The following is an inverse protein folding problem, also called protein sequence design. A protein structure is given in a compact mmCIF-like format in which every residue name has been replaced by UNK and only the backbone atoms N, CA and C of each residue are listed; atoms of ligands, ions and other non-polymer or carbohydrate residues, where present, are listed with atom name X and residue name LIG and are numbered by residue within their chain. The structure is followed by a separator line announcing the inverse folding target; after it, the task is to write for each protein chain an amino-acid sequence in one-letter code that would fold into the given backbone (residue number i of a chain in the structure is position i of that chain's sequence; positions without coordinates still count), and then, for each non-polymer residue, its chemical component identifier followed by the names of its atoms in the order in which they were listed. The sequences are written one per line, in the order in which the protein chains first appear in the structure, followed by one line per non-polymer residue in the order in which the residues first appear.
data_IF_158175854336
#
_entry.id   IF_158175854336
#
_cell.length_a   1.000
_cell.length_b   1.000
_cell.length_c   1.000
_cell.angle_alpha   90.00
_cell.angle_beta   90.00
_cell.angle_gamma   90.00
#
_symmetry.space_group_name_H-M   'P 1'
#
loop_
_entity.id
_entity.type
_entity.pdbx_description
1 polymer ?
#
# COMPACT_ATOMS: atom_id res chain seq x y z
N UNK A 1 10.85 2.66 19.02
CA UNK A 1 10.81 1.47 18.29
C UNK A 1 10.93 1.37 17.17
N UNK A 2 11.57 0.23 16.35
CA UNK A 2 11.76 0.55 15.02
C UNK A 2 10.65 -0.69 14.60
N UNK A 3 10.66 -0.81 13.52
CA UNK A 3 10.19 -1.68 12.43
C UNK A 3 10.67 -1.92 11.09
N UNK A 4 10.32 -2.81 10.78
CA UNK A 4 10.96 -2.61 8.98
C UNK A 4 10.08 -3.33 8.11
N UNK A 5 9.78 -2.06 7.43
CA UNK A 5 8.93 -2.23 6.42
C UNK A 5 9.31 -2.24 4.91
N UNK A 6 8.89 -2.90 3.98
CA UNK A 6 9.27 -3.13 2.56
C UNK A 6 8.21 -3.07 1.64
N UNK A 7 8.74 -2.81 0.27
CA UNK A 7 8.33 -2.30 -0.86
C UNK A 7 8.19 -3.67 -1.52
N UNK A 8 8.04 -4.11 -2.39
CA UNK A 8 7.83 -4.72 -4.18
C UNK A 8 7.46 -4.03 -4.98
N UNK A 9 8.50 -3.71 -5.77
CA UNK A 9 8.02 -3.06 -7.21
C UNK A 9 8.46 -4.44 -8.37
N UNK A 10 6.96 -4.68 -8.28
CA UNK A 10 7.43 -6.57 -8.80
C UNK A 10 6.17 -6.19 -10.52
N UNK A 11 6.58 -7.46 -10.99
CA UNK A 11 5.58 -7.25 -12.69
C UNK A 11 4.36 -7.73 -11.92
N UNK A 12 3.08 -7.21 -12.46
CA UNK A 12 2.02 -6.96 -12.64
C UNK A 12 1.24 -7.86 -13.84
N UNK A 13 0.66 -9.09 -14.31
CA UNK A 13 0.20 -8.93 -15.67
C UNK A 13 -1.05 -9.78 -15.65
N UNK A 14 -1.75 -10.23 -16.86
CA UNK A 14 -3.07 -11.12 -16.91
C UNK A 14 -3.33 -12.31 -16.00
N UNK A 15 -2.58 -12.99 -15.98
CA UNK A 15 -2.17 -14.06 -15.35
C UNK A 15 -1.63 -14.57 -13.83
N UNK A 16 -2.87 -14.53 -13.28
CA UNK A 16 -2.67 -14.94 -11.49
C UNK A 16 -1.53 -15.97 -11.22
N UNK A 17 -1.36 -17.04 -11.73
CA UNK A 17 -0.41 -17.86 -11.59
C UNK A 17 1.03 -16.85 -11.82
N UNK A 18 1.48 -16.20 -12.69
CA UNK A 18 2.78 -15.59 -13.32
C UNK A 18 2.77 -14.62 -11.73
N UNK A 19 1.20 -14.14 -11.77
CA UNK A 19 1.54 -12.89 -10.52
C UNK A 19 1.76 -13.24 -8.83
N UNK A 20 1.08 -14.45 -8.56
CA UNK A 20 1.28 -15.16 -7.58
C UNK A 20 3.06 -15.83 -7.57
N UNK A 21 3.30 -16.17 -8.44
CA UNK A 21 4.88 -16.53 -8.29
C UNK A 21 6.18 -15.45 -7.56
N UNK A 22 5.21 -14.59 -8.49
CA UNK A 22 6.33 -12.92 -8.05
C UNK A 22 5.51 -12.41 -6.35
N UNK A 23 5.21 -13.19 -6.06
CA UNK A 23 4.87 -12.41 -4.47
C UNK A 23 5.38 -13.21 -3.93
N UNK A 24 5.60 -15.36 -4.11
CA UNK A 24 5.77 -15.42 -3.32
C UNK A 24 7.29 -15.15 -3.01
N UNK A 25 8.14 -15.00 -4.60
CA UNK A 25 9.31 -14.39 -4.66
C UNK A 25 9.56 -13.30 -3.40
N UNK A 26 8.64 -12.16 -3.54
CA UNK A 26 8.80 -11.83 -2.50
C UNK A 26 9.09 -11.44 -1.16
N UNK A 27 7.86 -12.52 -0.67
CA UNK A 27 7.79 -12.75 0.68
C UNK A 27 8.86 -13.86 1.37
N UNK A 28 9.57 -14.37 -0.18
CA UNK A 28 11.09 -15.16 0.48
C UNK A 28 11.89 -14.03 0.95
N UNK A 29 12.00 -13.12 -0.16
CA UNK A 29 12.94 -12.13 -0.18
C UNK A 29 12.64 -11.15 1.21
N UNK A 30 11.58 -10.95 1.73
CA UNK A 30 11.09 -10.54 2.88
C UNK A 30 11.00 -10.86 4.02
N UNK A 31 11.23 -12.35 4.18
CA UNK A 31 11.80 -13.19 5.00
C UNK A 31 13.34 -12.88 5.21
N UNK A 32 14.43 -13.59 4.21
CA UNK A 32 15.70 -13.78 4.01
C UNK A 32 16.39 -12.10 4.69
N UNK A 33 15.32 -10.29 4.72
CA UNK A 33 15.83 -9.32 5.35
C UNK A 33 15.28 -9.15 6.17
N UNK A 34 14.85 -9.76 7.17
CA UNK A 34 13.75 -9.77 8.49
C UNK A 34 13.04 -8.53 8.16
N UNK A 35 12.10 -8.64 7.32
CA UNK A 35 10.80 -7.79 6.81
C UNK A 35 9.67 -8.33 7.61
N UNK A 36 9.11 -6.67 8.51
CA UNK A 36 7.64 -7.37 9.40
C UNK A 36 6.29 -6.67 8.33
N UNK A 37 6.15 -6.08 7.58
CA UNK A 37 5.75 -5.80 6.87
C UNK A 37 5.88 -5.56 5.23
N UNK A 38 5.18 -6.13 4.13
CA UNK A 38 5.76 -6.71 2.85
C UNK A 38 4.09 -5.72 2.38
N UNK A 39 4.12 -4.69 1.66
CA UNK A 39 3.50 -3.85 0.53
C UNK A 39 3.89 -4.52 -0.42
N UNK A 40 2.56 -4.53 -1.48
CA UNK A 40 2.65 -5.42 -2.84
C UNK A 40 2.14 -4.24 -3.49
N UNK A 41 1.93 -3.75 -5.37
CA UNK A 41 1.51 -3.24 -6.39
C UNK A 41 -0.01 -3.50 -6.06
N UNK A 42 -0.58 -2.51 -6.22
CA UNK A 42 -1.90 -2.19 -6.55
C UNK A 42 -2.35 -3.90 -7.70
N UNK A 43 -3.82 -4.64 -7.64
CA UNK A 43 -3.95 -5.58 -8.27
C UNK A 43 -2.67 -6.53 -8.53
N UNK A 44 -1.88 -6.81 -7.63
CA UNK A 44 -0.38 -7.42 -7.79
C UNK A 44 -0.85 -9.19 -7.94
N UNK A 45 -1.66 -9.59 -7.26
CA UNK A 45 -1.76 -10.80 -7.23
C UNK A 45 -3.18 -11.18 -8.15
N UNK A 46 -4.12 -10.37 -8.46
CA UNK A 46 -5.23 -10.44 -9.54
C UNK A 46 -5.09 -10.48 -11.14
N UNK A 47 -4.12 -9.27 -11.04
CA UNK A 47 -4.04 -8.66 -12.52
C UNK A 47 -5.52 -7.36 -12.53
N UNK A 48 -5.25 -7.03 -13.75
CA UNK A 48 -6.11 -6.17 -14.05
C UNK A 48 -7.30 -7.34 -15.20
N UNK A 49 -8.64 -7.44 -14.96
CA UNK A 49 -9.64 -7.87 -16.17
C UNK A 49 -11.16 -7.75 -15.96
N UNK A 50 -11.78 -7.67 -17.26
CA UNK A 50 -13.21 -7.50 -17.48
C UNK A 50 -14.10 -9.15 -17.67
N UNK A 51 -13.28 -10.11 -16.85
CA UNK A 51 -14.34 -11.59 -16.52
C UNK A 51 -13.56 -11.89 -15.59
N UNK A 52 -14.07 -11.33 -14.79
CA UNK A 52 -13.67 -11.76 -12.96
C UNK A 52 -14.67 -12.91 -12.60
N UNK A 53 -15.89 -13.15 -13.14
CA UNK A 53 -16.44 -14.10 -12.54
C UNK A 53 -15.77 -15.71 -13.10
N UNK A 54 -15.07 -15.91 -14.40
CA UNK A 54 -14.19 -16.65 -14.65
C UNK A 54 -13.17 -17.51 -14.13
N UNK A 55 -12.44 -16.04 -13.83
CA UNK A 55 -11.09 -15.72 -12.92
C UNK A 55 -11.32 -16.40 -11.31
N UNK A 56 -12.56 -15.82 -10.77
CA UNK A 56 -12.56 -16.29 -9.44
C UNK A 56 -11.97 -17.37 -9.05
N UNK A 57 -12.43 -18.16 -9.14
CA UNK A 57 -11.78 -19.74 -8.38
C UNK A 57 -10.81 -19.46 -8.28
N UNK A 58 -10.27 -19.90 -9.46
CA UNK A 58 -8.52 -19.72 -9.92
C UNK A 58 -7.89 -18.45 -8.57
N UNK A 59 -8.11 -17.49 -9.10
CA UNK A 59 -8.06 -15.93 -7.81
C UNK A 59 -8.10 -16.86 -6.51
N UNK A 60 -8.91 -17.62 -6.04
CA UNK A 60 -9.30 -18.44 -4.95
C UNK A 60 -8.29 -18.91 -4.20
N UNK A 61 -7.74 -19.92 -5.08
CA UNK A 61 -6.96 -20.82 -5.02
C UNK A 61 -5.78 -20.43 -5.17
N UNK A 62 -5.41 -19.18 -5.81
CA UNK A 62 -3.92 -18.60 -5.69
C UNK A 62 -3.88 -18.04 -4.35
N UNK A 63 -4.94 -16.91 -4.07
CA UNK A 63 -5.05 -16.63 -2.66
C UNK A 63 -4.89 -17.35 -1.45
N UNK A 64 -5.37 -18.29 -1.33
CA UNK A 64 -5.34 -19.45 -0.44
C UNK A 64 -3.54 -20.07 -0.07
N UNK A 65 -3.15 -20.03 -1.27
CA UNK A 65 -1.87 -20.59 -1.28
C UNK A 65 -0.89 -19.56 -0.91
N UNK A 66 -0.88 -18.09 -1.15
CA UNK A 66 -0.21 -16.77 -0.61
C UNK A 66 -0.27 -16.67 0.62
N UNK A 67 -1.91 -17.00 0.94
CA UNK A 67 -1.84 -16.96 2.52
C UNK A 67 -1.23 -17.65 3.53
N UNK A 68 -1.35 -19.35 3.44
CA UNK A 68 -0.58 -20.29 3.54
C UNK A 68 0.60 -20.37 3.69
N UNK A 69 1.76 -19.45 2.79
CA UNK A 69 3.11 -19.22 1.76
C UNK A 69 3.51 -18.36 3.22
N UNK A 70 2.53 -17.47 3.38
CA UNK A 70 3.14 -15.83 4.11
C UNK A 70 3.09 -16.06 5.37
N UNK A 71 2.02 -16.97 6.27
CA UNK A 71 2.11 -17.95 7.40
C UNK A 71 3.53 -18.39 7.52
N UNK A 72 3.99 -19.01 6.95
CA UNK A 72 5.77 -19.81 6.73
C UNK A 72 6.99 -19.05 7.24
N UNK A 73 6.13 -17.66 6.43
CA UNK A 73 7.26 -16.38 6.42
C UNK A 73 7.61 -15.48 7.15
N UNK A 74 6.12 -15.71 8.18
CA UNK A 74 6.21 -14.42 9.53
C UNK A 74 5.73 -13.43 9.35
N UNK A 75 5.70 -13.02 7.84
CA UNK A 75 5.45 -11.52 7.07
C UNK A 75 4.46 -11.35 7.36
N UNK A 76 4.23 -10.39 7.91
CA UNK A 76 2.69 -9.22 7.66
C UNK A 76 2.65 -8.78 6.10
N UNK A 77 1.75 -9.46 5.45
CA UNK A 77 1.50 -8.91 3.95
C UNK A 77 0.39 -8.00 3.58
N UNK A 78 0.90 -6.53 3.10
CA UNK A 78 -0.22 -5.95 2.43
C UNK A 78 -0.62 -6.42 1.14
N UNK A 79 -1.49 -7.02 0.86
CA UNK A 79 -1.61 -7.46 -0.62
C UNK A 79 -2.60 -6.51 -1.66
N UNK A 80 -2.16 -6.01 -2.45
CA UNK A 80 -3.07 -5.45 -3.54
C UNK A 80 -3.68 -6.40 -4.07
N UNK A 81 -4.71 -6.54 -4.70
CA UNK A 81 -5.50 -7.59 -5.16
C UNK A 81 -7.41 -6.85 -5.93
N UNK A 82 -7.82 -7.76 -6.90
CA UNK A 82 -9.03 -7.05 -7.17
C UNK A 82 -9.52 -8.70 -6.13
N UNK A 83 -10.78 -8.06 -5.37
CA UNK A 83 -11.44 -9.53 -4.54
C UNK A 83 -12.91 -9.61 -5.01
N UNK A 84 -14.34 -10.33 -5.25
CA UNK A 84 -15.60 -10.47 -4.78
C UNK A 84 -15.67 -10.28 -3.85
N UNK A 85 -16.81 -9.81 -3.25
CA UNK A 85 -17.68 -9.60 -2.40
C UNK A 85 -18.85 -9.60 -2.15
N UNK A 86 -19.24 -10.30 -1.49
CA UNK A 86 -20.88 -10.74 -1.45
C UNK A 86 -21.33 -9.11 -0.69
N UNK A 87 -22.20 -8.72 -1.01
CA UNK A 87 -23.08 -7.33 -0.95
C UNK A 87 -24.69 -7.45 -1.19
N UNK A 88 -25.65 -7.52 -0.24
CA UNK A 88 -27.05 -7.64 -0.31
C UNK A 88 -26.96 -8.73 -1.18
N UNK A 89 -28.11 -8.71 -2.57
CA UNK A 89 -28.22 -9.82 -3.67
C UNK A 89 -27.26 -9.66 -4.49
N UNK A 90 -25.98 -9.40 -4.57
CA UNK A 90 -25.16 -9.47 -6.01
C UNK A 90 -23.72 -9.93 -5.37
N UNK A 91 -23.20 -9.90 -6.00
CA UNK A 91 -21.45 -10.23 -6.21
C UNK A 91 -20.65 -8.67 -6.71
N UNK A 92 -20.10 -8.24 -6.05
CA UNK A 92 -19.44 -6.91 -6.16
C UNK A 92 -17.89 -7.13 -6.26
N UNK A 93 -17.38 -6.87 -7.42
CA UNK A 93 -15.73 -6.97 -7.29
C UNK A 93 -15.09 -5.57 -6.95
N UNK A 94 -14.17 -5.66 -6.04
CA UNK A 94 -13.57 -4.72 -5.62
C UNK A 94 -12.14 -4.35 -5.44
N UNK A 95 -11.15 -3.16 -5.93
CA UNK A 95 -10.11 -2.98 -6.09
C UNK A 95 -9.45 -2.78 -4.71
N UNK A 96 -9.18 -3.55 -3.51
CA UNK A 96 -8.56 -4.03 -2.44
C UNK A 96 -7.17 -4.08 -2.34
N UNK A 97 -6.53 -3.37 -0.90
CA UNK A 97 -5.26 -3.99 -0.50
C UNK A 97 -5.78 -4.97 0.96
N UNK A 98 -5.70 -6.23 1.15
CA UNK A 98 -5.80 -6.94 2.42
C UNK A 98 -4.30 -6.87 2.56
N UNK A 99 -5.10 -6.80 3.94
CA UNK A 99 -3.81 -6.82 5.02
C UNK A 99 -3.72 -7.72 6.01
N UNK A 100 -2.97 -8.62 6.04
CA UNK A 100 -2.57 -9.64 6.84
C UNK A 100 -1.60 -9.67 7.95
N UNK A 101 -2.05 -10.16 8.80
CA UNK A 101 -0.62 -10.22 10.22
C UNK A 101 0.37 -11.00 9.79
N UNK A 102 1.44 -11.50 10.64
CA UNK A 102 2.62 -12.00 10.40
C UNK A 102 2.00 -13.57 10.60
N UNK A 103 0.60 -14.00 11.09
CA UNK A 103 0.74 -14.80 11.24
C UNK A 103 -0.81 -15.79 10.53
N UNK A 104 -1.04 -14.56 9.52
CA UNK A 104 -1.42 -15.06 8.18
C UNK A 104 -3.40 -14.74 8.54
N UNK A 105 -3.55 -13.99 9.56
CA UNK A 105 -4.84 -13.40 9.30
C UNK A 105 -5.49 -12.35 8.96
N UNK A 106 -6.37 -12.10 8.62
CA UNK A 106 -6.85 -10.71 7.87
C UNK A 106 -7.25 -9.62 8.75
N UNK A 107 -6.47 -8.79 9.32
CA UNK A 107 -6.71 -7.81 10.16
C UNK A 107 -7.60 -6.83 9.22
N UNK A 108 -7.63 -7.04 8.50
CA UNK A 108 -8.47 -5.59 7.50
C UNK A 108 -8.29 -5.56 5.74
N UNK A 109 -8.99 -4.57 5.19
CA UNK A 109 -9.10 -4.50 4.04
C UNK A 109 -9.73 -3.28 3.62
N UNK A 110 -8.71 -2.71 2.98
CA UNK A 110 -8.94 -1.44 2.27
C UNK A 110 -9.33 -1.55 0.94
N UNK A 111 -10.50 -0.41 0.28
CA UNK A 111 -11.61 -0.50 -0.65
C UNK A 111 -10.96 0.42 -1.90
N UNK A 112 -10.67 0.55 -2.65
CA UNK A 112 -10.33 1.33 -3.85
C UNK A 112 -11.37 2.56 -3.57
N UNK A 113 -11.26 3.96 -3.50
CA UNK A 113 -12.51 4.77 -3.46
C UNK A 113 -12.89 5.37 -4.38
N UNK A 114 -11.75 5.77 -5.20
CA UNK A 114 -11.93 6.76 -6.68
C UNK A 114 -11.52 5.26 -7.58
N UNK A 115 -12.11 4.47 -8.33
CA UNK A 115 -12.07 4.11 -9.28
C UNK A 115 -12.31 4.64 -10.45
N UNK A 116 -11.48 3.73 -11.04
CA UNK A 116 -11.79 4.55 -13.13
C UNK A 116 -12.38 3.45 -13.40
N UNK A 117 -13.00 3.81 -14.63
CA UNK A 117 -14.12 3.02 -15.20
C UNK A 117 -13.65 1.65 -16.08
N UNK A 118 -12.42 2.09 -16.24
CA UNK A 118 -11.70 0.69 -17.47
C UNK A 118 -11.17 -0.29 -16.21
N UNK A 119 -11.13 0.09 -14.65
CA UNK A 119 -11.15 -1.09 -13.89
C UNK A 119 -12.13 -2.53 -13.53
N UNK A 120 -13.17 -2.54 -14.26
CA UNK A 120 -13.92 -3.21 -14.51
C UNK A 120 -14.85 -4.17 -12.70
N UNK A 121 -14.60 -3.11 -11.93
CA UNK A 121 -14.33 -3.01 -10.42
C UNK A 121 -15.29 -1.96 -10.12
N UNK A 122 -16.30 -2.18 -8.82
CA UNK A 122 -16.93 -0.79 -8.28
C UNK A 122 -15.89 -0.49 -7.38
N UNK A 123 -16.27 1.06 -7.17
CA UNK A 123 -15.75 1.80 -6.17
C UNK A 123 -16.45 1.70 -4.99
N UNK A 124 -15.79 2.22 -4.01
CA UNK A 124 -16.71 2.31 -2.41
C UNK A 124 -18.18 3.06 -2.49
N UNK A 125 -18.99 3.10 -2.12
CA UNK A 125 -20.22 3.53 -1.75
C UNK A 125 -19.80 4.57 -1.12
N UNK A 126 -20.68 5.41 -1.03
CA UNK A 126 -19.96 7.03 -0.58
C UNK A 126 -20.66 6.89 0.71
N UNK A 127 -21.19 5.91 1.61
CA UNK A 127 -21.67 5.85 2.58
C UNK A 127 -20.82 4.55 3.46
N UNK A 128 -19.67 4.32 3.19
CA UNK A 128 -18.78 3.90 3.54
C UNK A 128 -17.41 4.38 4.31
N UNK A 129 -16.62 3.56 5.12
CA UNK A 129 -15.86 4.63 6.03
C UNK A 129 -14.33 4.40 5.05
N UNK A 130 -14.12 5.49 4.89
CA UNK A 130 -12.85 5.60 3.52
C UNK A 130 -11.80 4.44 3.82
N UNK A 131 -11.46 4.35 5.03
CA UNK A 131 -10.08 3.70 5.56
C UNK A 131 -10.43 2.55 6.47
N UNK A 132 -9.80 1.81 6.76
CA UNK A 132 -9.79 0.71 7.18
C UNK A 132 -8.21 0.84 8.54
N UNK A 133 -8.09 1.39 9.28
CA UNK A 133 -6.87 1.48 9.84
C UNK A 133 -6.51 -0.04 10.57
N UNK A 134 -5.36 0.00 10.31
CA UNK A 134 -4.67 -1.55 10.56
C UNK A 134 -3.62 -1.61 11.44
N UNK A 135 -3.84 -2.02 12.73
CA UNK A 135 -2.55 -2.27 13.80
C UNK A 135 -1.35 -2.96 13.29
N UNK A 136 0.11 -2.28 13.63
CA UNK A 136 1.10 -2.22 13.28
C UNK A 136 1.37 -3.13 14.77
N UNK A 137 1.92 -4.40 14.28
CA UNK A 137 2.02 -5.00 15.43
C UNK A 137 3.99 -5.15 15.07
N UNK A 138 5.02 -4.31 16.16
CA UNK A 138 6.50 -4.61 16.52
C UNK A 138 6.46 -6.29 16.19
N UNK A 139 7.37 -7.02 15.87
CA UNK A 139 8.19 -8.38 16.29
C UNK A 139 8.98 -8.04 17.23
N UNK A 140 8.43 -7.81 18.72
CA UNK A 140 9.74 -7.88 19.65
C UNK A 140 9.84 -9.19 20.34
N UNK A 141 11.26 -9.75 19.66
CA UNK A 141 11.54 -10.96 19.80
C UNK A 141 12.48 -11.22 21.09
N UNK A 142 11.72 -10.54 22.31
CA UNK A 142 12.09 -10.51 24.17
C UNK A 142 10.78 -10.32 24.45
N UNK A 143 9.51 -10.10 23.53
CA UNK A 143 8.23 -10.26 24.23
C UNK A 143 7.99 -11.86 24.02
N UNK A 144 8.39 -12.48 25.05
CA UNK A 144 7.71 -14.00 25.30
C UNK A 144 6.17 -13.70 25.63
N UNK A 145 5.53 -13.75 24.83
CA UNK A 145 3.67 -14.12 24.93
C UNK A 145 3.16 -15.02 25.79
N UNK A 146 2.83 -14.76 27.16
CA UNK A 146 2.36 -15.96 27.68
C UNK A 146 0.62 -16.40 26.76
N UNK A 147 0.42 -17.53 26.51
CA UNK A 147 -0.58 -17.77 25.60
C UNK A 147 -1.91 -17.65 25.81
N UNK A 148 -2.12 -16.97 26.63
CA UNK A 148 -3.43 -16.92 27.61
C UNK A 148 -4.23 -15.68 27.94
N UNK A 149 -3.46 -14.64 27.75
CA UNK A 149 -4.10 -13.32 28.68
C UNK A 149 -3.84 -11.87 27.63
N UNK A 150 -3.26 -11.86 26.28
CA UNK A 150 -3.07 -10.27 26.34
C UNK A 150 -2.98 -10.63 24.58
N UNK A 151 -4.05 -9.72 24.13
CA UNK A 151 -4.21 -8.78 22.86
C UNK A 151 -3.12 -7.49 23.18
N UNK A 152 -1.59 -8.17 22.34
CA UNK A 152 -0.46 -6.88 22.18
C UNK A 152 -0.66 -5.68 21.58
N UNK A 153 -1.01 -4.75 22.79
CA UNK A 153 -1.21 -3.23 22.44
C UNK A 153 -0.73 -3.40 20.78
N UNK A 154 -1.36 -2.77 19.92
CA UNK A 154 -0.63 -1.98 18.68
C UNK A 154 0.08 -0.87 18.63
N UNK A 155 1.22 -0.82 18.50
CA UNK A 155 2.34 0.21 18.54
C UNK A 155 1.88 1.03 17.58
N UNK A 156 1.51 0.83 16.41
CA UNK A 156 1.20 2.00 15.46
C UNK A 156 0.16 1.61 14.61
N UNK A 157 -0.64 2.70 14.33
CA UNK A 157 -1.62 1.92 13.04
C UNK A 157 -1.38 2.49 11.69
N UNK A 158 -1.66 1.76 10.45
CA UNK A 158 -1.56 2.04 9.28
C UNK A 158 -2.91 2.24 8.37
N UNK A 159 -2.55 3.18 6.84
CA UNK A 159 -3.75 3.13 6.69
C UNK A 159 -3.65 2.95 5.16
N UNK A 160 -4.43 1.88 4.22
CA UNK A 160 -3.85 1.73 3.26
C UNK A 160 -4.71 2.95 2.29
N UNK A 161 -3.69 3.25 0.73
CA UNK A 161 -4.72 4.11 0.22
C UNK A 161 -4.12 3.19 -1.66
N UNK A 162 -5.54 3.23 -2.69
CA UNK A 162 -5.18 2.30 -3.75
C UNK A 162 -5.00 3.58 -4.94
N UNK A 163 -3.82 3.85 -5.31
CA UNK A 163 -3.60 5.16 -6.84
C UNK A 163 -4.64 6.23 -6.45
N UNK A 164 -5.32 6.24 -6.99
CA UNK A 164 -6.20 7.67 -7.14
C UNK A 164 -6.58 8.25 -5.80
N UNK A 165 -6.55 7.15 -4.78
CA UNK A 165 -7.12 7.47 -3.79
C UNK A 165 -5.87 8.26 -2.91
N UNK A 166 -4.89 8.57 -3.30
CA UNK A 166 -3.92 9.48 -3.08
C UNK A 166 -4.17 10.98 -2.96
N UNK A 167 -4.70 11.41 -4.00
CA UNK A 167 -4.65 12.81 -5.01
C UNK A 167 -6.54 13.14 -5.33
N UNK A 168 -7.29 11.86 -4.82
CA UNK A 168 -8.66 12.35 -4.95
C UNK A 168 -8.95 12.26 -7.09
N UNK A 169 -9.75 11.61 -7.14
CA UNK A 169 -9.90 11.59 -9.23
C UNK A 169 -10.60 12.64 -8.89
N UNK A 170 -9.96 13.76 -9.82
CA UNK A 170 -10.85 14.91 -10.28
C UNK A 170 -11.86 15.86 -9.51
N UNK A 171 -11.67 15.98 -8.35
CA UNK A 171 -13.12 16.48 -7.00
C UNK A 171 -11.91 17.35 -6.07
N UNK A 172 -11.77 18.74 -6.40
CA UNK A 172 -10.80 18.90 -5.07
C UNK A 172 -10.98 19.04 -4.10
N UNK A 173 -12.23 18.43 -4.22
CA UNK A 173 -13.01 18.51 -2.46
C UNK A 173 -12.37 17.31 -1.69
N UNK A 174 -12.16 16.68 -2.53
CA UNK A 174 -12.28 15.22 -2.28
C UNK A 174 -10.32 14.39 -1.84
N UNK A 175 -9.51 15.76 -2.72
CA UNK A 175 -7.99 15.56 -2.18
C UNK A 175 -7.87 16.00 -0.93
N UNK A 176 -8.56 16.10 0.10
CA UNK A 176 -8.69 16.47 1.78
C UNK A 176 -9.40 15.20 2.21
N UNK A 177 -9.50 13.86 1.44
CA UNK A 177 -9.68 12.46 2.19
C UNK A 177 -9.06 12.52 2.84
N UNK A 178 -7.61 11.79 2.69
CA UNK A 178 -6.36 12.12 3.13
C UNK A 178 -6.18 12.65 4.74
N UNK A 179 -6.56 13.92 4.52
CA UNK A 179 -6.06 15.18 5.03
C UNK A 179 -7.32 14.91 6.58
N UNK A 180 -8.37 14.66 6.14
CA UNK A 180 -9.76 14.59 6.83
C UNK A 180 -9.75 13.03 7.76
N UNK A 181 -9.03 12.00 7.15
CA UNK A 181 -8.96 10.69 7.85
C UNK A 181 -8.04 10.58 8.91
N UNK A 182 -6.64 11.11 8.57
CA UNK A 182 -5.39 11.79 9.16
C UNK A 182 -5.66 13.09 10.40
N UNK A 183 -6.85 14.00 10.61
CA UNK A 183 -7.11 14.98 11.04
C UNK A 183 -8.18 13.97 12.51
N UNK A 184 -8.89 12.91 12.10
CA UNK A 184 -9.67 11.75 12.90
C UNK A 184 -8.92 11.13 13.58
N UNK A 185 -7.97 10.61 12.83
CA UNK A 185 -7.18 9.23 13.27
C UNK A 185 -6.08 9.70 13.81
N UNK A 186 -5.57 10.21 14.89
CA UNK A 186 -4.21 10.84 15.47
C UNK A 186 -3.22 9.71 15.25
N UNK A 187 -3.64 8.67 15.59
CA UNK A 187 -3.54 6.94 16.19
C UNK A 187 -3.06 6.37 14.71
N UNK A 188 -2.67 7.04 13.45
CA UNK A 188 -2.26 6.63 12.30
C UNK A 188 -1.00 7.07 12.14
N UNK A 189 0.63 6.30 11.88
CA UNK A 189 1.28 6.44 11.69
C UNK A 189 2.50 6.42 10.72
N UNK A 190 1.54 5.39 9.44
CA UNK A 190 2.05 4.99 8.44
C UNK A 190 1.00 4.62 7.22
N UNK A 191 1.29 5.20 5.97
CA UNK A 191 0.34 5.12 4.99
C UNK A 191 1.27 4.05 4.15
N UNK A 192 0.31 2.73 4.11
CA UNK A 192 0.82 1.91 2.73
C UNK A 192 -0.23 2.61 0.79
N UNK A 193 0.69 2.85 0.44
CA UNK A 193 0.21 3.34 -0.80
C UNK A 193 0.73 2.32 -1.75
N UNK A 194 -0.76 1.54 -2.09
CA UNK A 194 -0.42 0.45 -3.66
C UNK A 194 -0.83 1.10 -4.86
N UNK A 195 0.06 1.43 -5.85
CA UNK A 195 -0.40 1.96 -7.16
C UNK A 195 -0.08 0.88 -8.25
N UNK A 196 -0.37 1.05 -9.62
CA UNK A 196 -0.09 0.22 -10.97
C UNK A 196 -0.83 0.85 -11.62
N UNK A 197 0.12 2.40 -12.34
CA UNK A 197 -0.40 3.26 -13.07
C UNK A 197 0.02 2.33 -14.96
N UNK A 198 -0.34 3.35 -15.84
CA UNK A 198 -0.61 2.47 -16.94
C UNK A 198 1.06 2.99 -17.59
N UNK A 199 1.80 2.27 -18.21
CA UNK A 199 2.89 2.00 -18.80
C UNK A 199 2.98 1.81 -19.70
N UNK A 200 3.49 3.42 -20.59
CA UNK A 200 3.91 3.47 -22.11
C UNK A 200 6.14 3.01 -22.47
N UNK A 201 5.83 2.70 -23.50
CA UNK A 201 7.13 2.64 -23.77
C UNK A 201 8.31 3.66 -23.33
N UNK A 202 9.33 3.52 -23.14
CA UNK A 202 10.26 3.95 -22.30
C UNK A 202 10.29 6.03 -22.71
N UNK A 203 10.07 6.01 -24.23
CA UNK A 203 9.79 7.74 -24.56
C UNK A 203 8.93 8.33 -24.13
N UNK A 204 7.65 8.16 -23.09
CA UNK A 204 6.24 8.66 -22.75
C UNK A 204 6.92 9.66 -22.17
N UNK A 205 6.93 11.23 -21.95
CA UNK A 205 7.72 11.97 -21.24
C UNK A 205 6.52 12.64 -20.25
N UNK A 206 5.29 12.40 -20.79
CA UNK A 206 4.05 12.25 -19.35
C UNK A 206 4.34 11.35 -18.44
N UNK A 207 4.79 10.76 -18.75
CA UNK A 207 4.81 9.90 -17.62
C UNK A 207 5.85 10.25 -16.17
N UNK A 208 6.89 11.34 -17.17
CA UNK A 208 7.82 12.07 -15.93
C UNK A 208 7.22 12.99 -15.57
N UNK A 209 6.86 13.56 -16.01
CA UNK A 209 5.94 14.43 -15.59
C UNK A 209 4.49 14.40 -14.61
N UNK A 210 3.87 13.37 -14.44
CA UNK A 210 3.34 12.37 -13.47
C UNK A 210 3.87 12.65 -12.48
N UNK A 211 5.01 11.41 -12.65
CA UNK A 211 6.06 11.29 -11.62
C UNK A 211 6.16 12.24 -10.83
N UNK A 212 6.86 13.23 -11.60
CA UNK A 212 7.00 14.51 -10.76
C UNK A 212 6.02 14.98 -9.90
N UNK A 213 4.88 15.31 -10.47
CA UNK A 213 3.93 15.65 -9.51
C UNK A 213 3.34 14.67 -8.70
N UNK A 214 3.23 13.50 -8.81
CA UNK A 214 2.84 12.67 -7.50
C UNK A 214 4.01 12.71 -6.46
N UNK A 215 5.13 12.46 -6.80
CA UNK A 215 6.32 12.90 -5.67
C UNK A 215 5.95 13.95 -5.11
N UNK A 216 5.22 15.08 -5.62
CA UNK A 216 4.71 16.28 -5.09
C UNK A 216 3.66 16.41 -4.10
N UNK A 217 2.80 15.37 -4.40
CA UNK A 217 1.72 14.90 -3.77
C UNK A 217 2.10 14.31 -2.65
N UNK A 218 2.99 13.48 -2.54
CA UNK A 218 3.44 12.59 -1.68
C UNK A 218 4.21 13.12 -0.56
N UNK A 219 5.16 14.14 -0.63
CA UNK A 219 5.33 14.43 -0.14
C UNK A 219 4.68 15.73 0.64
N UNK A 220 4.17 16.35 0.02
CA UNK A 220 2.39 17.65 0.82
C UNK A 220 1.76 16.60 1.72
N UNK A 221 1.37 15.44 1.65
CA UNK A 221 0.36 14.58 2.00
C UNK A 221 1.36 14.14 3.44
N UNK A 222 2.99 13.68 3.43
CA UNK A 222 3.23 13.79 3.94
C UNK A 222 3.58 14.64 5.79
N UNK A 223 3.89 15.61 5.00
CA UNK A 223 3.96 16.66 5.75
C UNK A 223 2.94 16.80 7.13
N UNK A 224 1.28 16.30 6.84
CA UNK A 224 0.63 16.38 7.67
C UNK A 224 -0.16 15.13 7.98
N UNK A 225 0.38 14.28 7.19
CA UNK A 225 0.06 13.17 7.87
C UNK A 225 1.11 11.96 8.49
N UNK A 226 1.66 11.41 7.59
CA UNK A 226 2.67 10.24 8.24
C UNK A 226 3.76 10.10 6.72
N UNK A 227 5.11 9.13 6.86
CA UNK A 227 5.64 8.10 5.92
C UNK A 227 4.83 7.46 5.30
N UNK A 228 4.94 7.78 3.75
CA UNK A 228 4.45 6.67 2.98
C UNK A 228 5.38 6.16 2.29
N UNK A 229 4.67 4.57 2.61
CA UNK A 229 5.39 3.86 1.93
C UNK A 229 3.95 3.44 0.46
N UNK A 230 5.09 3.71 -0.61
CA UNK A 230 4.41 3.53 -2.06
C UNK A 230 5.62 2.72 -2.89
N UNK A 231 4.29 2.18 -3.63
CA UNK A 231 4.72 0.57 -4.70
C UNK A 231 4.02 0.70 -5.55
N UNK A 232 4.72 0.79 -7.10
CA UNK A 232 3.94 0.58 -8.50
C UNK A 232 4.47 -0.65 -8.83
N UNK A 233 3.65 -1.15 -10.05
CA UNK A 233 4.44 -2.30 -10.62
C UNK A 233 5.21 -2.01 -11.62
N UNK A 234 6.18 -2.96 -12.17
CA UNK A 234 7.27 -2.26 -13.38
C UNK A 234 6.64 -3.05 -14.12
N UNK A 235 5.63 -3.17 -15.02
CA UNK A 235 5.10 -4.13 -16.13
C UNK A 235 4.18 -3.03 -16.83
N UNK A 236 3.29 -3.09 -17.88
CA UNK A 236 2.27 -3.00 -18.42
C UNK A 236 1.23 -3.96 -17.67
N UNK A 237 -0.22 -3.85 -17.43
CA UNK A 237 -0.82 -4.12 -16.90
C UNK A 237 -1.38 -5.18 -17.87
N UNK A 238 -0.91 -5.59 -19.15
CA UNK A 238 -1.17 -6.95 -20.12
C UNK A 238 -0.01 -7.24 -19.71
N UNK A 239 0.82 -7.51 -19.10
CA UNK A 239 1.86 -8.37 -19.26
C UNK A 239 1.85 -9.63 -19.18
N UNK A 240 2.40 -10.38 -20.41
CA UNK A 240 2.33 -11.61 -20.53
C UNK A 240 3.39 -13.01 -19.92
N UNK A 241 3.74 -12.20 -19.14
CA UNK A 241 4.69 -13.45 -17.94
C UNK A 241 6.41 -12.92 -18.85
N UNK A 242 6.71 -12.74 -19.78
CA UNK A 242 8.33 -12.16 -20.39
C UNK A 242 9.16 -11.25 -19.63
N UNK A 243 9.88 -12.60 -19.29
CA UNK A 243 10.80 -11.39 -18.37
C UNK A 243 12.01 -10.38 -19.52
N UNK A 244 11.81 -10.52 -20.29
CA UNK A 244 12.45 -9.73 -21.16
C UNK A 244 12.15 -8.28 -21.13
N UNK A 245 10.88 -8.29 -21.16
CA UNK A 245 10.38 -7.05 -20.51
C UNK A 245 9.98 -6.38 -19.40
N UNK A 246 10.41 -6.98 -18.60
CA UNK A 246 10.26 -6.47 -17.11
C UNK A 246 11.48 -5.28 -16.97
N UNK A 247 12.53 -5.59 -17.26
CA UNK A 247 13.74 -4.49 -17.28
C UNK A 247 13.69 -3.32 -17.95
N UNK A 248 12.61 -3.69 -18.99
CA UNK A 248 12.50 -2.46 -20.50
C UNK A 248 11.40 -1.29 -20.19
N UNK A 249 10.46 -1.71 -18.95
CA UNK A 249 9.29 -1.05 -18.75
C UNK A 249 9.78 0.17 -17.55
N UNK A 250 9.30 0.87 -17.70
CA UNK A 250 9.66 2.81 -16.67
C UNK A 250 8.33 2.67 -15.57
N UNK A 251 8.28 2.63 -14.35
CA UNK A 251 7.16 2.84 -13.48
C UNK A 251 6.65 3.72 -13.70
N UNK A 252 5.24 4.27 -13.56
CA UNK A 252 4.66 4.91 -14.03
C UNK A 252 5.03 6.39 -12.29
N UNK A 253 4.99 5.67 -11.26
CA UNK A 253 5.95 6.26 -10.29
C UNK A 253 6.74 5.61 -9.44
N UNK A 254 7.86 6.22 -8.77
CA UNK A 254 8.30 6.01 -7.57
C UNK A 254 7.93 5.32 -6.90
N UNK A 255 8.58 4.10 -6.48
CA UNK A 255 8.08 3.32 -5.35
C UNK A 255 9.54 3.77 -4.23
N UNK A 256 9.12 3.09 -3.10
CA UNK A 256 10.45 4.07 -1.97
C UNK A 256 9.14 4.38 -0.69
N UNK A 257 10.15 5.16 0.08
CA UNK A 257 9.42 5.30 1.59
C UNK A 257 9.81 7.00 1.36
N UNK A 258 8.75 7.85 1.50
CA UNK A 258 8.72 8.85 1.20
C UNK A 258 8.18 9.69 2.69
N UNK A 259 9.03 11.00 3.19
CA UNK A 259 8.60 11.71 4.40
C UNK A 259 8.52 13.17 4.09
N UNK A 260 8.29 14.32 4.26
CA UNK A 260 8.19 15.34 4.29
C UNK A 260 9.67 15.97 3.94
N UNK A 261 10.56 15.27 4.81
CA UNK A 261 11.73 15.80 4.06
C UNK A 261 12.67 15.25 2.88
N UNK A 262 11.82 14.67 1.96
CA UNK A 262 12.20 13.93 1.12
C UNK A 262 12.32 11.99 0.88
N UNK A 263 12.57 11.49 0.24
CA UNK A 263 12.73 10.27 -0.19
C UNK A 263 13.52 9.61 0.78
N UNK A 264 13.16 8.52 2.12
CA UNK A 264 14.37 7.89 2.89
C UNK A 264 14.51 6.99 2.77
N UNK A 265 14.33 6.30 1.19
CA UNK A 265 14.27 5.01 0.63
C UNK A 265 13.74 5.20 -0.63
N UNK A 266 14.35 5.24 -1.80
CA UNK A 266 14.12 5.06 -3.08
C UNK A 266 14.41 4.01 -4.47
N UNK A 267 13.69 3.31 -4.85
CA UNK A 267 14.71 2.33 -5.76
C UNK A 267 14.17 2.95 -7.10
N UNK A 268 14.85 2.24 -8.29
CA UNK A 268 15.01 2.77 -9.78
C UNK A 268 13.67 2.43 -10.51
N UNK A 269 13.05 3.19 -10.87
CA UNK A 269 11.42 3.25 -11.67
C UNK A 269 12.15 2.36 -12.95
N UNK A 270 12.13 0.84 -12.70
CA UNK A 270 12.39 0.31 -13.52
C UNK A 270 13.14 -1.07 -13.50
N UNK A 271 12.23 -2.20 -13.89
CA UNK A 271 12.51 -3.53 -13.09
C UNK A 271 11.96 -4.20 -12.00
N UNK A 272 12.06 -5.39 -11.54
CA UNK A 272 12.24 -5.53 -10.35
C UNK A 272 12.95 -4.83 -9.30
N UNK A 273 12.24 -4.76 -7.89
CA UNK A 273 13.11 -4.38 -7.31
C UNK A 273 12.19 -4.81 -5.73
N UNK A 274 13.16 -4.52 -4.97
CA UNK A 274 12.65 -4.89 -3.46
C UNK A 274 13.72 -3.82 -2.38
N UNK A 275 12.86 -3.39 -1.74
CA UNK A 275 13.52 -2.48 -0.68
C UNK A 275 12.59 -2.50 0.48
N UNK A 276 13.67 -1.90 1.48
CA UNK A 276 12.78 -1.63 3.24
C UNK A 276 13.45 -0.29 3.71
N UNK A 277 12.73 0.01 4.93
CA UNK A 277 13.06 0.74 5.28
C UNK A 277 13.08 0.57 7.24
N UNK A 278 13.78 0.70 8.05
CA UNK A 278 13.30 1.25 9.20
C UNK A 278 13.14 2.08 9.68
N UNK A 279 11.53 2.20 10.00
CA UNK A 279 10.95 3.18 10.63
C UNK A 279 10.29 3.01 12.58
N UNK A 280 11.14 4.40 12.60
CA UNK A 280 10.65 4.31 14.21
C UNK A 280 9.19 4.73 14.42
N UNK A 281 8.73 4.08 14.92
CA UNK A 281 7.37 4.09 14.92
C UNK A 281 7.01 4.23 16.55
N UNK A 282 7.70 4.60 17.46
CA UNK A 282 7.34 5.32 18.91
C UNK A 282 7.63 7.06 18.86
N UNK A 283 8.10 7.83 18.10
CA UNK A 283 8.18 9.40 17.96
C UNK A 283 7.97 9.58 17.06
N UNK A 284 7.08 9.35 16.02
CA UNK A 284 6.98 9.81 14.72
C UNK A 284 5.97 11.08 14.74
N UNK A 285 5.26 10.99 15.25
CA UNK A 285 3.92 12.07 15.21
C UNK A 285 4.42 13.39 16.41
N UNK A 286 4.36 13.93 16.94
CA UNK A 286 4.46 14.18 18.12
C UNK A 286 5.74 15.05 18.27
N UNK A 287 6.83 13.96 17.75
CA UNK A 287 8.19 14.88 17.87
C UNK A 287 7.99 15.62 16.44
N UNK A 288 8.36 14.95 15.30
CA UNK A 288 8.28 15.40 14.03
C UNK A 288 7.73 16.79 13.61
N UNK A 289 6.73 17.10 14.06
CA UNK A 289 5.49 18.37 14.15
C UNK A 289 6.71 19.56 15.04
N UNK A 290 6.52 18.93 16.18
CA UNK A 290 7.19 19.90 17.17
C UNK A 290 8.49 20.41 16.71
N UNK A 291 9.55 19.59 15.91
CA UNK A 291 10.73 19.77 15.70
C UNK A 291 10.27 20.29 14.23
N UNK A 292 9.75 20.66 13.39
CA UNK A 292 9.44 20.98 11.73
C UNK A 292 8.63 22.57 12.71
N UNK A 293 8.39 22.86 13.14
CA UNK A 293 7.54 23.71 13.60
C UNK A 293 8.47 24.81 14.43
N UNK A 294 9.38 24.13 15.23
CA UNK A 294 10.39 24.97 16.52
C UNK A 294 11.50 25.56 15.22
N UNK A 295 12.11 24.11 14.35
CA UNK A 295 13.07 24.45 13.45
C UNK A 295 12.84 25.51 12.49
N UNK A 296 11.66 25.79 11.84
CA UNK A 296 11.29 26.71 11.06
C UNK A 296 10.65 27.70 11.30
N UNK A 297 10.40 28.26 13.06
CA UNK A 297 10.33 29.29 13.45
C UNK A 297 8.55 29.28 13.31
N UNK A 298 7.48 28.26 12.83
CA UNK A 298 6.06 28.07 12.55
C UNK A 298 5.88 28.65 13.91
N UNK A 299 4.65 28.77 14.38
CA UNK A 299 3.79 28.99 15.65
C UNK A 299 2.62 27.87 14.59
N UNK A 300 2.71 26.90 15.81
CA UNK A 300 1.71 25.77 15.63
C UNK A 300 0.14 26.38 15.77
N UNK A 301 -0.56 25.92 14.49
CA UNK A 301 -2.69 26.48 14.56
C UNK A 301 -2.38 25.67 15.72
N UNK A 302 -3.13 26.39 16.48
CA UNK A 302 -4.23 26.39 17.38
C UNK A 302 -5.57 25.56 16.45
N UNK A 303 -5.76 25.04 16.70
CA UNK A 303 -7.19 24.37 15.90
C UNK A 303 -8.27 24.24 16.93
N UNK A 304 -8.78 25.11 17.04
CA UNK A 304 -9.80 25.12 18.09
C UNK A 304 -10.73 24.21 17.45
N UNK A 305 -10.71 22.55 17.68
CA UNK A 305 -11.97 21.91 17.60
C UNK A 305 -13.28 22.30 18.03
N UNK A 306 -13.75 23.64 17.54
CA UNK A 306 -15.58 23.73 17.60
C UNK A 306 -16.20 22.48 18.10
N UNK A 307 -16.57 22.39 19.37
CA UNK A 307 -17.41 20.84 18.96
C UNK A 307 -18.64 20.88 18.70
#
# INVERSE_FOLDING_TARGET
MKTRIAGAQIPVGSDIEVNKKEILKALDWAKENNVEHLLTPEGSLSGYCTDWKRKMPQLFDALNEVEDYQKKCEVSLHLGTNFQEREGRGDIFKNQIRHYNNKGHLNGVTNKTFVLADEGVLGRNNDEEPMVSVPIYVNDSNLVLSPSTSQATPHAFAIGLICNDMWGANDLDKSALVLEVAGNHPEIQLIFHATNGRKFEDHDFRWDIFNDWHNSVLRLTSMFVYPILTVDSCTPWNWDGNEDTVDKCKTSSQSGVVDYTGWLTDVPRRGRQYFYHDLDVSSIYASRMDKFFKENNIEPFEYEINN
#
